data_IF_593623591663
#
_entry.id   IF_593623591663
#
_cell.length_a   1.000
_cell.length_b   1.000
_cell.length_c   1.000
_cell.angle_alpha   90.00
_cell.angle_beta   90.00
_cell.angle_gamma   90.00
#
_symmetry.space_group_name_H-M   'P 1'
#
loop_
_entity.id
_entity.type
_entity.pdbx_description
1 polymer ?
#
# COMPACT_ATOMS: atom_id res chain seq x y z
N UNK A 1 -0.35 12.40 -10.38
CA UNK A 1 0.17 13.22 -9.08
C UNK A 1 -1.34 14.91 -9.46
N UNK A 2 -1.02 15.71 -10.20
CA UNK A 2 -2.10 16.78 -10.41
C UNK A 2 -3.53 16.60 -10.17
N UNK A 3 -3.54 15.91 -10.99
CA UNK A 3 -5.16 15.73 -11.35
C UNK A 3 -5.80 14.59 -10.56
N UNK A 4 -5.07 14.32 -10.10
CA UNK A 4 -5.61 13.44 -8.56
C UNK A 4 -5.82 14.01 -7.33
N UNK A 5 -4.95 14.81 -7.02
CA UNK A 5 -4.71 15.57 -5.76
C UNK A 5 -6.38 16.82 -6.21
N UNK A 6 -6.73 17.08 -7.45
CA UNK A 6 -7.26 17.93 -7.72
C UNK A 6 -8.83 17.46 -7.65
N UNK A 7 -9.10 15.87 -8.17
CA UNK A 7 -9.87 15.38 -7.63
C UNK A 7 -10.84 14.92 -6.71
N UNK A 8 -9.58 14.11 -6.19
CA UNK A 8 -9.55 13.76 -4.79
C UNK A 8 -9.61 14.59 -3.92
N UNK A 9 -9.52 15.32 -3.42
CA UNK A 9 -9.62 16.67 -2.35
C UNK A 9 -11.23 17.76 -2.80
N UNK A 10 -11.32 17.60 -3.94
CA UNK A 10 -12.50 18.27 -4.66
C UNK A 10 -13.98 17.17 -3.61
N UNK A 11 -13.73 16.11 -3.82
CA UNK A 11 -14.53 14.78 -3.40
C UNK A 11 -14.77 14.37 -2.17
N UNK A 12 -13.50 14.32 -1.53
CA UNK A 12 -13.37 13.87 0.00
C UNK A 12 -12.99 15.01 1.08
N UNK A 13 -12.16 15.77 0.41
CA UNK A 13 -11.89 17.09 1.57
C UNK A 13 -12.92 18.02 1.35
N UNK A 14 -14.30 18.29 2.12
CA UNK A 14 -15.10 19.22 2.27
C UNK A 14 -14.51 20.51 2.80
N UNK A 15 -13.67 20.92 3.58
CA UNK A 15 -13.66 22.06 5.02
C UNK A 15 -12.34 22.53 4.15
N UNK A 16 -11.94 22.60 3.23
CA UNK A 16 -11.11 23.58 2.16
C UNK A 16 -11.43 24.10 1.06
N UNK A 17 -11.60 25.29 0.50
CA UNK A 17 -11.56 25.28 -0.89
C UNK A 17 -10.18 24.91 -2.00
N UNK A 18 -10.65 24.60 -3.40
CA UNK A 18 -9.52 24.62 -4.38
C UNK A 18 -8.82 26.32 -4.59
N UNK A 19 -7.73 26.51 -4.93
CA UNK A 19 -6.69 25.29 -5.19
C UNK A 19 -6.45 25.00 -3.47
N UNK A 20 -5.85 25.72 -2.76
CA UNK A 20 -5.22 25.06 -1.22
C UNK A 20 -5.43 23.59 -1.11
N UNK A 21 -6.62 23.26 -0.91
CA UNK A 21 -6.63 22.31 -0.11
C UNK A 21 -5.70 20.67 -1.78
N UNK A 22 -5.70 21.13 -2.87
CA UNK A 22 -5.30 20.20 -3.82
C UNK A 22 -3.60 20.76 -3.20
N UNK A 23 -3.17 21.23 -3.06
CA UNK A 23 -1.79 21.96 -2.91
C UNK A 23 -1.31 21.71 -1.67
N UNK A 24 -2.26 21.52 -0.61
CA UNK A 24 -1.76 20.78 0.91
C UNK A 24 -1.48 19.48 0.69
N UNK A 25 -2.39 18.91 0.09
CA UNK A 25 -2.22 17.51 -0.58
C UNK A 25 -1.26 17.07 -1.06
N UNK A 26 -0.75 17.75 -1.93
CA UNK A 26 0.32 17.27 -2.96
C UNK A 26 1.60 17.74 -2.41
N UNK A 27 1.94 18.62 -1.60
CA UNK A 27 2.86 18.43 -0.44
C UNK A 27 3.01 17.74 0.62
N UNK A 28 1.72 17.62 1.32
CA UNK A 28 1.74 16.37 2.31
C UNK A 28 2.29 15.14 1.62
N UNK A 29 1.89 14.80 0.33
CA UNK A 29 2.52 13.42 -0.21
C UNK A 29 3.55 13.52 -0.84
N UNK A 30 4.26 14.72 -1.23
CA UNK A 30 5.55 14.82 -1.46
C UNK A 30 6.64 14.39 0.00
N UNK A 31 6.08 14.90 1.12
CA UNK A 31 6.87 14.79 2.37
C UNK A 31 6.39 13.72 2.53
N UNK A 32 5.49 12.87 2.28
CA UNK A 32 5.23 11.60 2.51
C UNK A 32 6.45 10.56 2.03
N UNK A 33 6.99 10.58 0.49
CA UNK A 33 7.38 10.36 -0.56
C UNK A 33 9.11 10.55 -0.10
N UNK A 34 9.43 11.43 0.13
CA UNK A 34 10.76 11.94 0.90
C UNK A 34 11.06 11.18 2.24
N UNK A 35 10.10 10.86 3.05
CA UNK A 35 9.66 10.33 4.09
C UNK A 35 10.64 9.30 4.04
N UNK A 36 9.55 8.15 3.39
CA UNK A 36 9.78 7.06 2.60
C UNK A 36 11.05 6.69 2.36
N UNK A 37 11.37 7.10 1.55
CA UNK A 37 13.14 6.73 1.01
C UNK A 37 14.00 6.83 2.09
N UNK A 38 13.96 7.28 3.24
CA UNK A 38 14.92 7.28 4.94
C UNK A 38 14.33 6.39 5.38
N UNK A 39 13.14 5.74 5.56
CA UNK A 39 12.43 4.69 6.30
C UNK A 39 12.55 3.35 5.98
N UNK A 40 12.60 2.52 6.81
CA UNK A 40 12.37 1.04 6.36
C UNK A 40 10.66 0.21 6.62
N UNK A 41 10.61 -0.17 5.34
CA UNK A 41 9.16 -0.19 4.96
C UNK A 41 8.45 -0.77 6.14
N UNK A 42 6.87 -0.43 5.94
CA UNK A 42 6.16 -0.92 7.07
C UNK A 42 5.70 -2.76 7.23
N UNK A 43 6.18 -3.03 6.05
CA UNK A 43 5.48 -4.54 5.93
C UNK A 43 6.98 -5.13 6.69
N UNK A 44 8.46 -4.95 6.61
CA UNK A 44 9.73 -5.49 6.86
C UNK A 44 9.47 -5.26 8.47
N UNK A 45 9.14 -3.76 9.04
CA UNK A 45 8.78 -3.51 10.20
C UNK A 45 7.84 -4.41 11.23
N UNK A 46 6.89 -4.81 10.47
CA UNK A 46 5.31 -5.27 10.79
C UNK A 46 6.05 -7.09 10.85
N UNK A 47 6.73 -7.41 9.88
CA UNK A 47 7.41 -8.99 9.66
C UNK A 47 8.90 -9.17 11.54
N UNK A 48 9.55 -8.57 11.13
CA UNK A 48 10.46 -8.33 12.64
C UNK A 48 9.75 -8.26 13.67
N UNK A 49 8.67 -7.86 14.45
CA UNK A 49 8.25 -7.27 15.08
C UNK A 49 7.60 -8.72 15.36
N UNK A 50 6.90 -9.71 14.50
CA UNK A 50 5.95 -10.89 14.52
C UNK A 50 7.18 -11.80 14.47
N UNK A 51 8.45 -12.23 14.30
CA UNK A 51 9.64 -12.21 14.23
C UNK A 51 10.15 -12.32 15.93
N UNK A 52 9.95 -11.30 16.54
CA UNK A 52 10.43 -10.79 17.85
C UNK A 52 9.28 -11.24 19.07
N UNK A 53 8.25 -11.11 18.55
CA UNK A 53 7.35 -11.79 19.53
C UNK A 53 7.16 -13.29 19.77
N UNK A 54 7.22 -13.71 18.39
CA UNK A 54 7.53 -15.46 18.25
C UNK A 54 8.79 -15.84 19.22
N UNK A 55 9.83 -15.38 19.21
CA UNK A 55 11.07 -15.17 19.79
C UNK A 55 10.77 -15.50 21.12
N UNK A 56 10.10 -14.12 21.84
CA UNK A 56 10.04 -14.28 23.08
C UNK A 56 8.85 -15.35 23.77
N UNK A 57 7.95 -15.83 22.97
CA UNK A 57 7.09 -16.46 23.19
C UNK A 57 7.81 -17.92 22.86
N UNK A 58 8.30 -18.26 22.54
CA UNK A 58 9.88 -19.72 22.25
C UNK A 58 10.20 -19.66 23.64
N UNK A 59 11.04 -18.64 23.94
CA UNK A 59 11.46 -18.79 25.09
C UNK A 59 10.98 -19.01 26.28
N UNK A 60 9.52 -18.12 26.75
CA UNK A 60 8.72 -18.20 27.60
C UNK A 60 8.42 -19.85 27.61
N UNK A 61 8.15 -20.43 26.37
CA UNK A 61 7.53 -21.85 26.97
C UNK A 61 8.97 -22.69 27.16
N UNK A 62 9.97 -22.36 26.55
CA UNK A 62 11.43 -23.29 26.73
C UNK A 62 11.58 -23.38 28.27
N UNK A 63 11.66 -22.04 28.81
CA UNK A 63 11.64 -21.87 30.71
C UNK A 63 10.88 -22.28 31.42
N UNK A 64 8.99 -22.65 30.82
CA UNK A 64 8.29 -23.48 31.61
C UNK A 64 8.41 -24.92 31.37
N UNK A 65 9.21 -25.21 30.67
CA UNK A 65 9.25 -26.58 30.45
C UNK A 65 10.70 -27.14 31.64
N UNK A 66 11.51 -26.10 31.40
CA UNK A 66 12.97 -26.20 32.44
C UNK A 66 12.55 -26.02 34.09
N UNK A 67 11.52 -25.67 33.89
CA UNK A 67 10.68 -25.55 35.52
C UNK A 67 9.99 -26.73 35.68
N UNK A 68 10.12 -27.78 34.96
CA UNK A 68 8.95 -29.04 34.84
C UNK A 68 7.59 -28.76 34.62
N UNK A 69 6.60 -27.87 34.42
CA UNK A 69 5.56 -27.42 33.88
C UNK A 69 5.33 -27.83 32.57
N UNK A 70 3.71 -28.41 31.86
CA UNK A 70 3.68 -29.17 30.96
C UNK A 70 4.58 -28.93 29.40
N UNK A 71 3.85 -30.17 29.17
CA UNK A 71 4.73 -30.40 27.62
C UNK A 71 4.02 -29.56 26.54
N UNK A 72 4.85 -28.06 26.20
CA UNK A 72 4.88 -27.44 24.94
C UNK A 72 5.17 -27.75 23.71
N UNK A 73 5.44 -29.28 23.94
CA UNK A 73 5.99 -29.34 22.10
C UNK A 73 5.28 -29.76 21.26
N UNK A 74 3.91 -29.50 21.04
CA UNK A 74 2.78 -29.10 19.82
C UNK A 74 2.89 -27.41 19.19
N UNK A 75 3.24 -26.73 20.81
CA UNK A 75 3.00 -25.02 20.39
C UNK A 75 4.74 -24.65 19.58
N UNK A 76 5.85 -25.42 20.53
CA UNK A 76 6.87 -24.85 19.97
C UNK A 76 7.22 -25.91 18.62
N UNK A 77 6.22 -26.53 18.18
CA UNK A 77 6.71 -26.84 16.28
C UNK A 77 6.20 -26.12 15.48
N UNK A 78 4.63 -25.89 15.81
CA UNK A 78 4.19 -24.95 15.53
C UNK A 78 4.86 -22.95 15.41
N UNK A 79 5.28 -22.89 16.39
CA UNK A 79 6.30 -21.24 16.08
C UNK A 79 7.13 -21.82 15.34
N UNK A 80 8.17 -23.12 15.65
CA UNK A 80 9.15 -23.06 14.51
C UNK A 80 8.78 -23.06 12.49
N UNK A 81 7.93 -23.53 12.71
CA UNK A 81 7.45 -23.37 11.44
C UNK A 81 6.97 -21.92 11.06
N UNK A 82 6.26 -21.57 11.35
CA UNK A 82 5.79 -19.91 11.99
C UNK A 82 6.86 -18.90 11.42
N UNK A 83 8.11 -19.01 12.11
CA UNK A 83 9.30 -18.18 12.34
C UNK A 83 10.19 -18.73 10.84
N UNK A 84 10.06 -19.74 10.45
CA UNK A 84 10.78 -20.57 9.28
C UNK A 84 9.70 -19.56 7.69
N UNK A 85 8.45 -19.60 7.89
CA UNK A 85 7.70 -18.76 7.23
C UNK A 85 7.93 -17.12 7.25
N UNK A 86 8.32 -16.78 8.08
CA UNK A 86 7.92 -15.23 8.82
C UNK A 86 9.81 -15.00 8.10
N UNK A 87 10.90 -15.62 8.09
CA UNK A 87 12.04 -15.57 8.30
C UNK A 87 12.30 -15.77 6.45
N UNK A 88 11.50 -16.28 5.42
CA UNK A 88 11.75 -16.49 4.20
C UNK A 88 11.00 -15.01 3.80
N UNK A 89 9.84 -15.06 4.04
CA UNK A 89 9.17 -13.82 3.64
C UNK A 89 10.12 -12.20 3.81
N UNK A 90 10.81 -12.18 5.30
CA UNK A 90 11.79 -11.33 5.70
C UNK A 90 12.70 -11.34 4.75
N UNK A 91 13.52 -12.19 4.12
CA UNK A 91 14.73 -12.79 3.43
C UNK A 91 14.35 -11.80 1.74
N UNK A 92 13.17 -12.06 1.16
CA UNK A 92 12.82 -12.12 0.41
C UNK A 92 12.49 -10.23 0.08
N UNK A 93 11.65 -9.29 1.04
CA UNK A 93 11.44 -8.75 1.01
C UNK A 93 12.87 -7.44 1.48
N UNK A 94 13.75 -7.98 2.01
CA UNK A 94 15.16 -7.34 2.48
C UNK A 94 16.08 -6.99 1.26
N UNK A 95 15.64 -8.47 0.85
CA UNK A 95 16.27 -8.11 -0.82
C UNK A 95 15.72 -7.26 -1.88
N UNK A 96 14.47 -7.39 -1.95
CA UNK A 96 13.44 -6.44 -2.84
C UNK A 96 13.77 -5.20 -2.88
N UNK A 97 14.01 -4.84 -1.14
CA UNK A 97 13.92 -3.18 -0.67
C UNK A 97 15.29 -3.06 -0.71
N UNK A 98 16.55 -3.43 -0.86
CA UNK A 98 18.05 -3.37 -1.14
C UNK A 98 18.10 -3.47 -2.48
N UNK A 99 17.58 -3.73 -3.76
CA UNK A 99 17.71 -3.19 -4.52
C UNK A 99 16.73 -2.18 -5.13
N UNK A 100 15.59 -2.29 -4.57
CA UNK A 100 14.56 -0.89 -4.80
C UNK A 100 15.48 0.14 -4.50
N UNK A 101 16.19 -0.10 -3.59
CA UNK A 101 16.89 1.18 -2.55
C UNK A 101 18.37 1.55 -3.54
N UNK A 102 18.73 0.88 -3.93
CA UNK A 102 19.91 0.82 -5.04
C UNK A 102 19.09 1.18 -6.24
N UNK A 103 18.64 1.31 -6.91
CA UNK A 103 18.16 1.71 -7.72
C UNK A 103 17.43 2.96 -8.02
N UNK A 104 16.91 3.26 -6.51
CA UNK A 104 16.14 4.57 -6.17
C UNK A 104 17.36 5.59 -6.27
N UNK A 105 18.35 5.55 -5.77
CA UNK A 105 19.31 6.30 -4.99
C UNK A 105 19.95 6.09 -6.72
N UNK A 106 20.20 5.36 -8.03
CA UNK A 106 20.67 5.73 -8.96
C UNK A 106 19.98 6.48 -10.00
N UNK A 107 18.41 6.63 -9.62
CA UNK A 107 17.71 6.87 -9.98
C UNK A 107 17.47 8.57 -9.83
N UNK A 108 17.59 9.29 -9.01
CA UNK A 108 17.68 10.21 -8.35
C UNK A 108 19.12 11.41 -8.61
N UNK A 109 20.26 10.36 -8.87
CA UNK A 109 21.35 10.58 -8.91
C UNK A 109 21.51 11.15 -10.78
N UNK A 110 20.85 10.17 -11.58
CA UNK A 110 20.35 10.77 -12.75
C UNK A 110 19.68 11.60 -13.08
N UNK A 111 18.62 12.06 -12.31
CA UNK A 111 17.53 12.79 -12.54
C UNK A 111 18.37 14.47 -12.24
N UNK A 112 19.32 14.61 -11.53
CA UNK A 112 20.30 15.47 -11.19
C UNK A 112 21.17 16.25 -12.31
N UNK A 113 21.04 15.20 -13.24
CA UNK A 113 22.15 15.67 -14.59
C UNK A 113 21.49 15.12 -15.67
N UNK A 114 20.94 16.72 -16.47
CA UNK A 114 20.48 16.36 -17.46
C UNK A 114 21.26 15.36 -18.90
N UNK A 115 22.17 15.73 -18.62
CA UNK A 115 23.18 14.37 -19.87
C UNK A 115 22.59 12.95 -19.67
N UNK A 116 22.43 12.53 -18.52
CA UNK A 116 22.36 10.47 -18.19
C UNK A 116 20.27 10.45 -18.62
N UNK A 117 19.78 11.63 -19.54
CA UNK A 117 18.00 11.63 -19.93
C UNK A 117 17.76 9.71 -19.96
N UNK A 118 18.52 9.59 -20.86
CA UNK A 118 18.20 7.82 -21.64
C UNK A 118 19.18 6.79 -20.29
N UNK A 119 19.61 6.97 -19.39
CA UNK A 119 19.94 6.32 -18.46
C UNK A 119 18.33 6.34 -17.50
N UNK A 120 18.02 7.16 -17.39
CA UNK A 120 17.27 7.58 -16.38
C UNK A 120 15.77 6.76 -16.84
N UNK A 121 15.31 6.50 -18.22
CA UNK A 121 14.35 6.10 -18.81
C UNK A 121 14.12 4.73 -18.31
N UNK A 122 15.78 4.12 -18.45
CA UNK A 122 16.25 2.51 -18.17
C UNK A 122 15.93 2.15 -16.76
N UNK A 123 16.45 3.09 -15.87
CA UNK A 123 16.66 2.68 -14.41
C UNK A 123 14.72 3.04 -13.67
N UNK A 124 14.33 3.67 -14.38
CA UNK A 124 12.25 3.82 -13.94
C UNK A 124 11.86 2.61 -14.49
N UNK A 125 12.47 2.10 -16.17
CA UNK A 125 12.09 0.48 -16.02
C UNK A 125 12.40 -0.41 -15.14
N UNK A 126 13.31 -0.66 -15.16
CA UNK A 126 14.33 -1.23 -14.19
C UNK A 126 13.43 -1.54 -12.57
N UNK A 127 13.12 -0.47 -12.12
CA UNK A 127 12.51 -0.17 -10.79
C UNK A 127 10.96 -0.83 -10.96
N UNK A 128 10.12 -0.05 -11.75
CA UNK A 128 9.23 -1.01 -11.95
C UNK A 128 8.90 -2.19 -12.28
N UNK A 129 9.77 -2.97 -13.05
CA UNK A 129 9.75 -4.29 -13.42
C UNK A 129 9.87 -5.01 -11.80
N UNK A 130 10.71 -4.12 -11.01
CA UNK A 130 10.83 -5.18 -9.65
C UNK A 130 9.52 -4.76 -8.59
N UNK A 131 9.26 -3.48 -9.17
CA UNK A 131 8.00 -3.14 -7.82
C UNK A 131 6.75 -3.90 -8.17
N UNK A 132 6.54 -4.75 -9.42
CA UNK A 132 5.69 -4.68 -10.06
C UNK A 132 4.74 -4.00 -10.09
N UNK A 133 3.39 -4.73 -8.57
CA UNK A 133 2.30 -4.38 -8.56
C UNK A 133 2.45 -3.97 -7.03
N UNK A 134 3.46 -4.36 -6.06
CA UNK A 134 3.88 -3.91 -5.02
C UNK A 134 4.97 -3.15 -4.48
N UNK A 135 5.33 -1.69 -4.95
CA UNK A 135 6.41 -0.97 -4.36
C UNK A 135 6.51 -0.79 -2.76
N UNK A 136 8.18 -1.12 -2.58
CA UNK A 136 8.51 -1.18 -1.20
C UNK A 136 8.52 0.52 -1.00
N UNK A 137 9.32 1.55 -2.30
CA UNK A 137 9.31 2.29 -2.01
C UNK A 137 8.99 3.15 -3.06
N UNK A 138 8.28 4.53 -3.30
CA UNK A 138 8.19 5.41 -3.72
C UNK A 138 9.11 6.74 -4.25
N UNK A 139 9.60 6.90 -5.22
CA UNK A 139 10.47 7.92 -5.79
C UNK A 139 9.50 9.04 -6.41
N UNK A 140 8.30 8.66 -7.04
CA UNK A 140 7.71 9.92 -7.36
C UNK A 140 6.29 10.00 -6.62
N UNK A 141 5.92 11.48 -6.32
CA UNK A 141 4.27 11.33 -6.12
C UNK A 141 3.16 10.72 -7.22
N UNK A 142 2.56 9.75 -7.13
CA UNK A 142 1.41 9.21 -7.96
C UNK A 142 0.03 9.38 -7.22
N UNK A 143 -0.66 8.15 -8.13
CA UNK A 143 -2.14 8.71 -7.70
C UNK A 143 -2.46 8.00 -6.20
N UNK A 144 -1.67 6.67 -6.37
CA UNK A 144 -1.72 6.02 -5.45
C UNK A 144 -1.18 6.62 -3.75
N UNK A 145 -0.06 7.24 -3.75
CA UNK A 145 0.65 7.93 -2.69
C UNK A 145 -0.65 9.00 -2.24
N UNK A 146 -1.20 9.94 -3.15
CA UNK A 146 -2.27 11.11 -2.86
C UNK A 146 -3.16 10.47 -2.56
N UNK A 147 -3.64 9.70 -2.83
CA UNK A 147 -4.75 8.57 -2.01
C UNK A 147 -4.46 8.01 -1.23
N UNK A 148 -3.05 7.83 -0.41
CA UNK A 148 -3.07 6.99 0.24
C UNK A 148 -3.14 8.61 1.58
N UNK A 149 -2.51 9.79 1.35
CA UNK A 149 -3.08 10.95 2.29
C UNK A 149 -4.59 11.03 2.37
N UNK A 150 -4.92 10.68 1.51
CA UNK A 150 -6.76 11.21 1.68
C UNK A 150 -6.92 10.35 2.63
N UNK A 151 -6.55 8.99 1.94
CA UNK A 151 -7.33 7.58 3.10
C UNK A 151 -7.28 8.43 4.70
N UNK A 152 -5.93 8.49 4.90
CA UNK A 152 -5.51 9.15 6.33
C UNK A 152 -5.97 10.01 7.18
N UNK A 153 -6.40 11.01 6.33
CA UNK A 153 -7.37 12.26 6.56
C UNK A 153 -8.33 11.87 6.77
N UNK A 154 -9.39 11.29 6.31
CA UNK A 154 -10.78 11.27 5.68
C UNK A 154 -11.17 9.32 6.54
N UNK A 155 -10.42 9.17 7.05
CA UNK A 155 -10.43 7.10 7.23
C UNK A 155 -11.23 6.39 5.98
N UNK A 156 -11.29 6.94 5.11
CA UNK A 156 -11.66 5.93 3.70
C UNK A 156 -10.47 5.04 3.17
N UNK A 157 -10.99 3.83 3.31
CA UNK A 157 -9.96 2.64 3.07
C UNK A 157 -9.50 3.44 1.26
N UNK A 158 -8.08 2.95 1.62
CA UNK A 158 -7.45 3.09 0.25
C UNK A 158 -8.09 2.49 -1.24
N UNK A 159 -8.40 1.60 -1.18
CA UNK A 159 -8.89 0.60 -2.29
C UNK A 159 -10.34 0.84 -2.75
N UNK A 160 -10.79 2.07 -1.96
CA UNK A 160 -12.12 2.65 -2.27
C UNK A 160 -12.27 3.73 -3.01
N UNK A 161 -11.22 4.81 -2.81
CA UNK A 161 -10.12 5.77 -3.24
C UNK A 161 -9.66 5.23 -4.73
N UNK A 162 -8.98 4.07 -4.48
CA UNK A 162 -8.43 3.98 -6.27
C UNK A 162 -9.30 3.11 -7.09
N UNK A 163 -10.58 2.70 -6.61
CA UNK A 163 -11.34 2.33 -7.64
C UNK A 163 -11.83 3.44 -8.92
N UNK A 164 -12.10 2.52 -10.03
CA UNK A 164 -12.54 3.45 -11.58
C UNK A 164 -14.07 3.55 -10.95
N UNK A 165 -14.78 4.33 -10.67
CA UNK A 165 -16.06 4.53 -10.77
C UNK A 165 -16.79 4.33 -11.97
N UNK A 166 -16.10 4.42 -13.22
CA UNK A 166 -17.02 4.67 -14.42
C UNK A 166 -17.52 3.36 -14.45
N UNK A 167 -16.01 2.52 -14.28
CA UNK A 167 -16.21 0.74 -14.28
C UNK A 167 -17.24 0.51 -12.78
N UNK A 168 -17.49 0.90 -11.80
CA UNK A 168 -17.89 0.16 -10.72
C UNK A 168 -19.50 0.61 -11.38
N UNK A 169 -20.23 2.04 -11.64
CA UNK A 169 -21.23 2.24 -12.35
C UNK A 169 -21.96 1.40 -13.24
N UNK A 170 -20.65 0.78 -14.31
CA UNK A 170 -21.06 -0.09 -15.44
C UNK A 170 -21.47 -1.61 -14.65
N UNK A 171 -21.09 -1.76 -13.64
CA UNK A 171 -21.41 -2.88 -12.78
C UNK A 171 -22.10 -3.17 -11.69
N UNK A 172 -22.95 -1.80 -11.32
CA UNK A 172 -23.97 -1.39 -10.43
C UNK A 172 -25.16 -2.77 -10.18
N UNK A 173 -25.55 -2.74 -11.36
CA UNK A 173 -26.77 -3.87 -11.48
C UNK A 173 -26.53 -4.97 -11.32
N UNK A 174 -25.40 -5.53 -11.66
CA UNK A 174 -24.64 -7.19 -11.89
C UNK A 174 -24.82 -7.07 -9.90
N UNK A 175 -23.91 -5.93 -9.25
CA UNK A 175 -23.25 -6.14 -8.40
C UNK A 175 -24.55 -5.80 -7.04
N UNK A 176 -25.55 -5.35 -7.33
CA UNK A 176 -27.11 -4.71 -6.30
C UNK A 176 -27.84 -6.19 -6.76
N UNK A 177 -27.92 -6.32 -7.97
CA UNK A 177 -28.62 -8.07 -8.63
C UNK A 177 -28.26 -9.05 -7.62
N UNK A 178 -26.81 -9.55 -7.14
CA UNK A 178 -27.13 -10.02 -6.56
C UNK A 178 -27.35 -10.28 -4.78
N UNK A 179 -27.37 -9.29 -4.56
CA UNK A 179 -28.30 -8.65 -3.25
C UNK A 179 -29.75 -8.65 -2.62
N UNK A 180 -30.16 -8.02 -4.22
CA UNK A 180 -31.61 -7.98 -4.50
C UNK A 180 -32.00 -8.81 -4.94
N UNK A 181 -33.01 -9.49 -5.15
CA UNK A 181 -34.03 -10.53 -6.15
C UNK A 181 -34.84 -10.05 -6.37
N UNK A 182 -35.36 -10.36 -7.83
CA UNK A 182 -36.55 -9.67 -8.31
C UNK A 182 -36.90 -8.33 -8.02
N UNK A 183 -35.65 -7.12 -8.33
CA UNK A 183 -36.42 -5.74 -8.48
C UNK A 183 -35.28 -5.49 -9.85
N UNK A 184 -35.17 -6.12 -10.54
CA UNK A 184 -34.06 -6.07 -12.04
C UNK A 184 -34.75 -4.58 -12.71
N UNK A 185 -35.64 -4.24 -12.96
CA UNK A 185 -36.20 -3.36 -13.72
C UNK A 185 -36.21 -2.06 -12.69
N UNK A 186 -36.04 -1.63 -11.22
CA UNK A 186 -35.78 -1.18 -10.63
C UNK A 186 -34.21 -0.88 -10.68
N UNK A 187 -33.31 -2.08 -10.36
CA UNK A 187 -31.90 -1.55 -10.73
C UNK A 187 -31.66 -0.76 -11.76
N UNK A 188 -32.05 -1.37 -13.19
CA UNK A 188 -32.03 -1.18 -14.84
C UNK A 188 -31.97 0.61 -14.75
N UNK A 189 -33.51 0.98 -13.83
CA UNK A 189 -33.96 2.63 -13.96
C UNK A 189 -32.81 3.31 -13.02
N UNK A 190 -32.38 2.92 -11.76
CA UNK A 190 -31.84 3.43 -10.88
C UNK A 190 -30.05 3.35 -11.38
N UNK A 191 -29.51 2.61 -12.01
CA UNK A 191 -28.49 2.41 -12.61
C UNK A 191 -28.45 3.52 -13.97
N UNK A 192 -29.24 3.59 -14.73
CA UNK A 192 -28.92 4.53 -15.98
C UNK A 192 -29.21 5.91 -15.64
N UNK A 193 -30.01 5.87 -14.34
CA UNK A 193 -30.28 7.93 -13.93
C UNK A 193 -28.73 7.98 -13.23
N UNK A 194 -27.97 7.02 -12.40
CA UNK A 194 -26.78 7.34 -12.46
C UNK A 194 -25.73 7.43 -12.99
N UNK A 195 -26.15 7.21 -14.31
CA UNK A 195 -24.98 6.96 -15.16
C UNK A 195 -25.33 8.43 -15.75
N UNK A 196 -26.71 9.14 -15.79
CA UNK A 196 -27.04 10.44 -16.64
C UNK A 196 -26.38 11.70 -15.83
N UNK A 197 -26.14 11.23 -14.25
CA UNK A 197 -25.94 12.40 -13.32
C UNK A 197 -24.31 12.49 -13.77
#
# INVERSE_FOLDING_TARGET
AVRAAVTLSRRYLTERQLPDKAVDLLDTAAARVRMSLDTVPEQLTRIRSQLASLGMEKQALLEDIAVGHQNHGERLSAIEQEENVLMTARDDLEQQYARERELTGELLESRSDISRQSETHHLQQALHDIQQNQPLLSVDVDVRTVAGVVADWTGVPLSSLMKDEQTELLHLEKDIGRRVVGQDVALESIAQRLRAA
#
